data_IF_512483276002
#
_entry.id   IF_512483276002
#
_cell.length_a   1.000
_cell.length_b   1.000
_cell.length_c   1.000
_cell.angle_alpha   90.00
_cell.angle_beta   90.00
_cell.angle_gamma   90.00
#
_symmetry.space_group_name_H-M   'P 1'
#
loop_
_entity.id
_entity.type
_entity.pdbx_description
1 polymer ?
#
# COMPACT_ATOMS: atom_id res chain seq x y z
N UNK A 1 24.43 14.42 68.47
CA UNK A 1 24.02 13.59 66.93
C UNK A 1 24.69 12.29 66.89
N UNK A 2 25.68 11.48 66.95
CA UNK A 2 26.36 10.22 67.12
C UNK A 2 25.91 9.19 67.03
N UNK A 3 24.70 9.16 68.23
CA UNK A 3 23.87 7.75 68.52
C UNK A 3 22.41 7.88 67.08
N UNK A 4 22.05 8.60 66.56
CA UNK A 4 21.45 8.46 65.56
C UNK A 4 21.86 7.31 63.90
N UNK A 5 22.89 7.77 64.06
CA UNK A 5 23.56 7.43 62.66
C UNK A 5 24.03 5.81 63.01
N UNK A 6 24.31 5.13 64.11
CA UNK A 6 24.49 4.27 64.60
C UNK A 6 23.61 3.10 64.81
N UNK A 7 22.10 3.83 64.54
CA UNK A 7 21.22 2.61 64.78
C UNK A 7 20.55 1.88 63.56
N UNK A 8 21.15 0.74 63.66
CA UNK A 8 20.29 -0.46 62.94
C UNK A 8 18.94 -0.25 61.90
N UNK A 9 18.10 -0.06 62.94
CA UNK A 9 16.72 0.06 62.63
C UNK A 9 16.41 1.32 62.05
N UNK A 10 16.80 2.26 62.28
CA UNK A 10 17.41 3.97 61.67
C UNK A 10 17.10 3.07 59.97
N UNK A 11 18.38 2.84 59.65
CA UNK A 11 19.02 2.53 58.32
C UNK A 11 18.22 1.61 57.54
N UNK A 12 17.64 0.16 58.63
CA UNK A 12 16.05 -0.44 57.55
C UNK A 12 14.91 0.30 57.44
N UNK A 13 15.31 1.48 57.92
CA UNK A 13 13.94 2.28 58.07
C UNK A 13 13.88 3.31 56.67
N UNK A 14 15.30 3.86 56.54
CA UNK A 14 15.45 4.75 55.63
C UNK A 14 15.90 3.94 54.38
N UNK A 15 16.27 2.34 54.49
CA UNK A 15 16.48 1.51 52.86
C UNK A 15 14.98 1.33 52.84
N UNK A 16 14.13 0.95 53.68
CA UNK A 16 12.55 0.30 53.70
C UNK A 16 11.91 1.81 52.79
N UNK A 17 12.15 3.09 53.34
CA UNK A 17 11.69 4.50 52.36
C UNK A 17 12.53 4.79 51.20
N UNK A 18 13.82 4.25 51.10
CA UNK A 18 14.00 4.43 49.49
C UNK A 18 13.83 3.21 48.73
N UNK A 19 13.35 2.23 49.30
CA UNK A 19 12.86 1.00 48.43
C UNK A 19 11.80 1.79 47.32
N UNK A 20 10.75 2.02 48.98
CA UNK A 20 9.31 2.10 48.82
C UNK A 20 9.28 3.53 47.55
N UNK A 21 10.38 4.58 48.28
CA UNK A 21 10.18 5.76 46.85
C UNK A 21 10.43 5.45 45.88
N UNK A 22 11.74 4.18 45.50
CA UNK A 22 11.87 3.41 44.44
C UNK A 22 11.25 3.02 43.01
N UNK A 23 10.19 1.90 44.14
CA UNK A 23 9.49 1.22 43.64
C UNK A 23 8.26 2.25 42.86
N UNK A 24 7.96 3.41 43.63
CA UNK A 24 6.84 4.31 43.01
C UNK A 24 7.45 4.88 41.20
N UNK A 25 8.50 4.85 41.53
CA UNK A 25 9.30 5.23 40.43
C UNK A 25 9.78 4.25 39.23
N UNK A 26 9.10 3.34 38.96
CA UNK A 26 9.35 2.16 38.36
C UNK A 26 7.98 2.15 37.64
N UNK A 27 8.08 2.58 35.66
CA UNK A 27 6.58 2.75 35.26
C UNK A 27 5.98 1.11 35.53
N UNK A 28 4.90 0.82 36.16
CA UNK A 28 4.23 -0.53 35.92
C UNK A 28 3.62 -0.26 34.48
N UNK A 29 4.36 -1.92 34.06
CA UNK A 29 3.74 -1.96 32.68
C UNK A 29 2.44 -2.63 32.58
N UNK A 30 1.81 -2.30 31.75
CA UNK A 30 0.58 -2.84 31.73
C UNK A 30 0.85 -4.06 31.66
N UNK A 31 0.19 -5.79 31.60
CA UNK A 31 0.14 -6.68 31.48
C UNK A 31 -0.89 -6.92 29.79
N UNK A 32 -0.19 -7.25 28.83
CA UNK A 32 -1.56 -8.28 28.01
C UNK A 32 -1.30 -9.91 27.91
N UNK A 33 -2.54 -10.12 28.30
CA UNK A 33 -2.49 -12.03 28.00
C UNK A 33 -2.84 -12.17 26.52
N UNK A 34 -2.65 -13.02 26.19
CA UNK A 34 -2.67 -13.68 24.80
C UNK A 34 -2.96 -15.34 24.86
N UNK A 35 -3.38 -16.01 24.72
CA UNK A 35 -4.19 -17.00 24.46
C UNK A 35 -3.16 -17.82 23.32
N UNK A 36 -2.79 -19.03 23.67
CA UNK A 36 -1.90 -19.96 22.02
C UNK A 36 -2.79 -19.99 20.97
N UNK A 37 -3.99 -20.31 21.49
CA UNK A 37 -5.15 -20.11 20.45
C UNK A 37 -5.51 -19.72 19.93
N UNK A 38 -5.52 -18.30 19.90
CA UNK A 38 -5.69 -16.99 19.39
C UNK A 38 -4.37 -16.53 18.21
N UNK A 39 -3.16 -16.54 18.74
CA UNK A 39 -2.04 -16.21 18.15
C UNK A 39 -1.88 -17.43 16.65
N UNK A 40 -2.52 -18.68 17.10
CA UNK A 40 -2.68 -19.72 16.03
C UNK A 40 -3.46 -19.95 15.01
N UNK A 41 -4.60 -19.13 15.30
CA UNK A 41 -5.48 -18.64 14.83
C UNK A 41 -5.15 -17.36 13.85
N UNK A 42 -4.71 -16.41 13.71
CA UNK A 42 -4.52 -15.29 13.48
C UNK A 42 -3.01 -15.72 12.55
N UNK A 43 -2.25 -16.82 12.69
CA UNK A 43 -1.02 -17.16 12.27
C UNK A 43 -1.79 -18.34 10.84
N UNK A 44 -2.91 -18.98 11.28
CA UNK A 44 -3.43 -19.88 10.13
C UNK A 44 -4.51 -18.72 8.78
N UNK A 45 -4.63 -17.79 9.63
CA UNK A 45 -5.83 -16.68 8.27
C UNK A 45 -4.45 -15.92 7.81
N UNK A 46 -3.58 -15.33 8.01
CA UNK A 46 -2.08 -14.60 7.62
C UNK A 46 -1.43 -15.48 6.52
N UNK A 47 -1.15 -16.80 6.67
CA UNK A 47 -0.50 -17.92 6.10
C UNK A 47 -1.44 -17.85 4.65
N UNK A 48 -2.89 -18.36 4.77
CA UNK A 48 -4.10 -17.98 3.83
C UNK A 48 -3.91 -17.10 3.10
N UNK A 49 -3.60 -15.87 3.55
CA UNK A 49 -4.07 -14.70 3.05
C UNK A 49 -2.57 -14.55 1.80
N UNK A 50 -1.25 -15.02 1.99
CA UNK A 50 -0.17 -15.37 1.56
C UNK A 50 0.12 -16.11 0.89
N UNK A 51 -0.93 -16.82 0.16
CA UNK A 51 -1.12 -18.17 -0.65
C UNK A 51 0.05 -19.48 0.28
N UNK A 52 -0.55 -19.17 1.58
CA UNK A 52 0.19 -20.40 2.38
C UNK A 52 1.61 -20.10 3.01
N UNK A 53 1.91 -19.01 2.66
CA UNK A 53 3.84 -19.15 2.94
C UNK A 53 3.28 -19.25 5.08
N UNK A 54 4.10 -19.40 5.25
CA UNK A 54 4.14 -19.88 6.45
C UNK A 54 4.62 -18.39 7.28
N UNK A 55 3.95 -18.05 8.35
CA UNK A 55 4.21 -17.18 9.39
C UNK A 55 4.88 -17.18 10.51
N UNK A 56 5.35 -16.46 10.76
CA UNK A 56 6.00 -17.17 12.54
C UNK A 56 4.94 -16.96 13.14
N UNK A 57 4.94 -18.20 14.18
CA UNK A 57 4.29 -17.65 15.83
C UNK A 57 4.54 -16.40 16.05
N UNK A 58 5.86 -15.96 16.39
CA UNK A 58 6.36 -14.93 17.55
C UNK A 58 5.56 -13.83 16.36
N UNK A 59 6.02 -13.60 15.46
CA UNK A 59 5.54 -12.87 14.13
C UNK A 59 3.72 -12.21 14.92
N UNK A 60 2.60 -13.50 14.69
CA UNK A 60 1.80 -13.23 15.11
C UNK A 60 0.92 -12.79 16.37
N UNK A 61 1.87 -13.23 17.24
CA UNK A 61 1.87 -12.78 19.01
C UNK A 61 2.28 -11.42 18.61
N UNK A 62 3.07 -10.51 18.20
CA UNK A 62 3.69 -9.68 17.87
C UNK A 62 2.47 -8.60 17.18
N UNK A 63 1.90 -9.01 16.57
CA UNK A 63 0.65 -8.32 15.62
C UNK A 63 -0.34 -8.35 16.48
N UNK A 64 -1.11 -9.21 17.48
CA UNK A 64 -2.62 -9.10 18.02
C UNK A 64 -1.67 -8.41 19.30
N UNK A 65 -0.59 -8.62 19.90
CA UNK A 65 -0.19 -7.75 20.96
C UNK A 65 -0.50 -5.96 20.51
N UNK A 66 0.21 -5.83 19.45
CA UNK A 66 0.05 -4.75 18.34
C UNK A 66 -1.53 -3.68 18.98
N UNK A 67 -1.93 -4.88 18.34
CA UNK A 67 -3.77 -4.20 17.86
C UNK A 67 -4.19 -4.23 19.06
N UNK A 68 -3.86 -4.97 20.73
CA UNK A 68 -4.44 -4.63 21.82
C UNK A 68 -4.18 -3.62 22.43
N UNK A 69 -2.36 -3.23 22.29
CA UNK A 69 -2.21 -2.04 22.72
C UNK A 69 -2.77 -0.73 21.96
N UNK A 70 -2.96 -1.24 20.96
CA UNK A 70 -3.77 0.28 20.22
C UNK A 70 -4.88 0.44 20.69
N UNK A 71 -5.98 -0.48 20.73
CA UNK A 71 -7.21 -0.73 21.54
C UNK A 71 -6.89 -0.27 23.19
N UNK A 72 -6.42 -0.70 23.54
CA UNK A 72 -6.25 -0.14 25.31
C UNK A 72 -5.84 1.59 24.74
N UNK A 73 -4.87 1.94 24.20
CA UNK A 73 -4.93 3.49 23.97
C UNK A 73 -5.85 4.00 23.48
N UNK A 74 -6.48 3.64 22.68
CA UNK A 74 -7.53 4.33 22.17
C UNK A 74 -8.57 4.48 23.02
N UNK A 75 -9.14 3.41 23.51
CA UNK A 75 -10.10 3.14 24.78
C UNK A 75 -9.52 4.72 26.12
N UNK A 76 -8.27 4.27 26.84
CA UNK A 76 -7.48 5.41 27.44
C UNK A 76 -7.71 6.97 26.53
N UNK A 77 -7.56 6.90 25.54
CA UNK A 77 -7.76 8.54 24.63
C UNK A 77 -9.63 8.40 25.09
N UNK A 78 -10.28 7.97 24.84
CA UNK A 78 -11.13 7.79 25.04
C UNK A 78 -12.56 8.19 23.70
N UNK A 79 -11.52 7.47 22.40
CA UNK A 79 -11.87 7.04 21.47
C UNK A 79 -13.67 6.34 21.38
N UNK A 80 -13.61 5.15 22.58
CA UNK A 80 -14.97 4.43 23.20
C UNK A 80 -15.89 6.10 22.84
N UNK A 81 -16.00 7.57 23.06
CA UNK A 81 -16.88 8.40 22.91
C UNK A 81 -17.16 8.92 22.44
N UNK A 82 -16.40 8.91 20.99
CA UNK A 82 -16.96 9.33 19.60
C UNK A 82 -17.97 9.13 19.22
N UNK A 83 -18.55 10.31 18.38
CA UNK A 83 -19.71 10.16 17.78
C UNK A 83 -20.29 8.88 17.36
N UNK A 84 -19.20 8.57 16.11
CA UNK A 84 -19.42 7.49 15.16
C UNK A 84 -19.00 5.83 16.27
N UNK A 85 -18.22 5.66 17.26
CA UNK A 85 -18.59 4.37 17.92
C UNK A 85 -20.11 4.41 18.76
N UNK A 86 -20.28 5.42 19.54
CA UNK A 86 -21.74 5.77 20.36
C UNK A 86 -22.31 4.99 19.29
N UNK A 87 -22.86 5.73 18.00
CA UNK A 87 -23.81 5.26 17.35
C UNK A 87 -23.96 3.97 16.99
N UNK A 88 -22.61 3.34 16.79
CA UNK A 88 -22.50 1.70 16.32
C UNK A 88 -22.64 0.91 17.20
N UNK A 89 -22.60 1.18 18.49
CA UNK A 89 -22.91 0.89 19.54
C UNK A 89 -24.70 0.88 20.11
N UNK A 90 -25.34 2.09 19.76
CA UNK A 90 -26.58 1.90 20.17
C UNK A 90 -27.01 0.66 18.89
N UNK A 91 -26.54 1.31 17.76
CA UNK A 91 -27.42 0.29 16.73
C UNK A 91 -27.35 -1.06 16.82
N UNK A 92 -25.95 -1.49 17.61
CA UNK A 92 -25.89 -3.13 18.06
C UNK A 92 -26.78 -3.32 18.95
N UNK A 93 -27.22 -2.41 20.01
CA UNK A 93 -28.27 -2.39 21.41
C UNK A 93 -29.24 -3.17 20.59
N UNK A 94 -30.04 -2.07 20.29
CA UNK A 94 -30.89 -2.60 19.22
C UNK A 94 -31.28 -3.29 18.65
N UNK A 95 -30.42 -3.36 17.44
CA UNK A 95 -29.92 -5.12 16.72
C UNK A 95 -30.39 -6.08 17.63
N UNK A 96 -29.79 -6.25 18.63
CA UNK A 96 -29.64 -7.75 19.93
C UNK A 96 -30.70 -7.22 20.86
N UNK A 97 -31.64 -6.50 21.07
CA UNK A 97 -33.03 -5.82 21.07
C UNK A 97 -32.59 -5.85 23.19
N UNK A 98 -31.09 -5.69 23.81
CA UNK A 98 -30.83 -4.73 24.56
C UNK A 98 -31.47 -3.35 25.27
N UNK A 99 -32.25 -2.89 23.68
CA UNK A 99 -32.78 -1.53 24.21
C UNK A 99 -34.01 -1.62 22.87
N UNK A 100 -35.04 -0.77 23.26
CA UNK A 100 -36.47 -0.22 22.11
C UNK A 100 -35.26 1.07 21.34
N UNK A 101 -36.42 0.48 20.03
CA UNK A 101 -36.21 1.53 18.90
C UNK A 101 -36.63 3.20 19.40
N UNK A 102 -37.62 3.44 20.36
CA UNK A 102 -37.87 4.70 20.77
C UNK A 102 -36.62 5.34 21.99
N UNK A 103 -35.92 3.98 22.42
CA UNK A 103 -35.19 5.00 23.58
C UNK A 103 -33.98 5.62 22.87
N UNK A 104 -33.83 6.67 23.65
CA UNK A 104 -32.57 7.89 23.38
C UNK A 104 -31.90 7.01 22.82
N UNK A 105 -30.31 8.07 22.14
CA UNK A 105 -29.11 6.92 21.40
C UNK A 105 -28.30 6.76 22.66
N UNK A 106 -28.50 7.84 24.46
CA UNK A 106 -27.54 7.64 25.10
C UNK A 106 -28.20 5.97 26.07
N UNK A 107 -29.42 5.68 25.90
CA UNK A 107 -30.00 4.69 26.47
C UNK A 107 -29.53 3.47 26.12
N UNK A 108 -29.40 3.76 24.28
CA UNK A 108 -29.23 2.42 23.72
C UNK A 108 -27.61 1.97 23.98
N UNK A 109 -26.57 3.27 24.02
CA UNK A 109 -25.60 3.28 24.00
C UNK A 109 -25.05 2.74 25.51
N UNK A 110 -25.78 3.10 26.77
CA UNK A 110 -25.28 2.66 27.82
C UNK A 110 -25.99 1.28 27.87
N UNK A 111 -26.90 0.71 27.39
CA UNK A 111 -27.23 -0.80 27.14
C UNK A 111 -25.83 -1.49 26.78
N UNK A 112 -25.52 -0.97 25.50
CA UNK A 112 -24.38 -2.05 24.56
C UNK A 112 -23.34 -1.75 25.94
N UNK A 113 -22.73 -1.04 26.24
CA UNK A 113 -21.75 -0.62 27.63
C UNK A 113 -21.92 -1.90 28.90
N UNK A 114 -23.28 -1.80 28.74
CA UNK A 114 -23.98 -2.70 30.35
C UNK A 114 -23.12 -4.23 29.58
N UNK A 115 -23.02 -4.53 28.03
CA UNK A 115 -22.94 -6.12 27.62
C UNK A 115 -21.58 -6.03 27.04
N UNK A 116 -20.82 -5.04 27.87
CA UNK A 116 -18.97 -4.78 27.13
C UNK A 116 -19.44 -5.02 25.90
N UNK A 117 -19.84 -4.46 25.06
CA UNK A 117 -19.96 -4.65 23.50
C UNK A 117 -18.87 -3.41 22.92
N UNK A 118 -18.72 -2.80 24.11
CA UNK A 118 -17.04 -1.69 23.41
C UNK A 118 -16.13 -2.29 23.49
N UNK A 119 -15.81 -3.46 24.15
CA UNK A 119 -14.69 -4.13 24.62
C UNK A 119 -14.41 -5.76 23.65
N UNK A 120 -15.67 -5.83 23.48
CA UNK A 120 -16.22 -7.85 22.63
C UNK A 120 -16.57 -7.05 21.14
N UNK A 121 -16.99 -6.51 20.90
CA UNK A 121 -17.44 -6.42 19.26
C UNK A 121 -16.42 -6.27 18.54
N UNK A 122 -16.08 -6.90 17.72
CA UNK A 122 -14.34 -6.65 16.84
C UNK A 122 -14.64 -5.63 15.81
N UNK A 123 -16.00 -4.91 15.41
CA UNK A 123 -15.79 -4.18 14.49
C UNK A 123 -15.62 -2.86 15.19
N UNK A 124 -16.14 -2.36 16.45
CA UNK A 124 -16.10 -1.31 17.53
C UNK A 124 -14.68 -1.39 17.98
N UNK A 125 -13.91 -2.54 17.87
CA UNK A 125 -12.41 -2.55 18.47
C UNK A 125 -11.46 -2.08 17.04
N UNK A 126 -11.75 -2.57 16.00
CA UNK A 126 -11.14 -2.20 15.04
C UNK A 126 -11.71 -0.86 14.33
N UNK A 127 -12.68 -0.30 14.42
CA UNK A 127 -12.92 0.97 14.44
C UNK A 127 -12.44 2.03 15.40
N UNK A 128 -12.22 1.64 16.37
CA UNK A 128 -11.36 2.83 17.38
C UNK A 128 -10.35 2.70 17.12
N UNK A 129 -9.48 1.34 17.15
CA UNK A 129 -8.33 1.13 16.52
C UNK A 129 -7.49 2.08 15.55
N UNK A 130 -8.74 2.06 14.48
CA UNK A 130 -8.28 2.78 12.97
C UNK A 130 -8.13 4.28 13.03
N UNK A 131 -9.55 4.52 14.09
CA UNK A 131 -9.59 6.18 14.34
C UNK A 131 -8.18 6.77 15.27
N UNK A 132 -7.83 6.10 16.18
CA UNK A 132 -6.46 6.04 17.47
C UNK A 132 -5.24 6.02 15.94
N UNK A 133 -5.10 5.52 15.31
CA UNK A 133 -4.11 5.22 14.33
C UNK A 133 -4.37 6.26 13.21
N UNK A 134 -5.14 6.64 12.57
CA UNK A 134 -5.21 8.24 11.64
C UNK A 134 -5.18 8.92 12.76
N UNK A 135 -5.34 9.52 14.42
CA UNK A 135 -4.66 10.34 15.39
C UNK A 135 -3.07 10.08 15.09
N UNK A 136 -2.91 9.22 15.69
CA UNK A 136 -1.53 9.33 15.61
C UNK A 136 -0.84 9.71 14.61
N UNK A 137 -1.16 9.42 13.53
CA UNK A 137 -0.16 9.39 11.87
C UNK A 137 -0.42 10.98 11.80
N UNK A 138 -1.72 11.59 11.91
CA UNK A 138 -2.13 13.02 11.83
C UNK A 138 -1.22 14.38 12.73
N UNK A 139 -0.89 13.49 13.84
CA UNK A 139 -0.55 14.17 15.04
C UNK A 139 0.67 14.85 14.85
N UNK A 140 1.66 14.76 13.69
CA UNK A 140 2.68 15.33 12.99
C UNK A 140 2.67 16.48 12.29
N UNK A 141 2.55 17.49 12.54
CA UNK A 141 2.81 18.61 11.65
C UNK A 141 3.01 18.58 10.47
N UNK A 142 2.51 18.51 9.26
CA UNK A 142 2.52 18.90 7.67
C UNK A 142 4.00 19.94 7.83
N UNK A 143 5.20 19.13 7.51
CA UNK A 143 6.82 19.80 7.55
C UNK A 143 6.62 20.19 5.94
N UNK A 144 6.94 21.53 5.63
CA UNK A 144 7.95 21.26 4.02
C UNK A 144 9.27 20.57 3.98
N UNK A 145 9.52 19.37 3.31
CA UNK A 145 10.36 19.44 3.22
C UNK A 145 11.91 20.39 2.44
N UNK A 146 13.03 20.21 3.06
CA UNK A 146 13.88 21.61 2.30
C UNK A 146 14.26 21.06 0.83
N UNK A 147 14.49 22.00 -0.06
CA UNK A 147 15.02 21.59 -1.47
C UNK A 147 16.14 20.64 -1.74
N UNK A 148 17.15 20.56 -0.31
CA UNK A 148 18.10 19.56 -0.40
C UNK A 148 17.36 18.44 -0.17
N UNK A 149 16.29 17.63 0.71
CA UNK A 149 15.93 16.50 0.92
C UNK A 149 15.53 16.23 -0.43
N UNK A 150 14.28 17.10 -0.75
CA UNK A 150 13.41 16.54 -2.13
C UNK A 150 14.99 16.32 -3.26
N UNK A 151 15.45 17.22 -3.72
CA UNK A 151 16.31 17.02 -4.76
C UNK A 151 17.43 15.60 -4.26
N UNK A 152 17.82 15.63 -3.27
CA UNK A 152 18.30 13.70 -2.71
C UNK A 152 17.25 12.79 -2.50
N UNK A 153 16.56 13.33 -2.46
CA UNK A 153 15.30 12.07 -2.69
C UNK A 153 15.39 11.96 -4.44
N UNK A 154 15.22 12.91 -5.14
CA UNK A 154 14.73 12.51 -6.36
C UNK A 154 15.90 12.03 -7.40
N UNK A 155 17.37 12.36 -7.03
CA UNK A 155 18.65 11.68 -7.61
C UNK A 155 18.86 10.03 -6.91
N UNK A 156 18.11 9.72 -5.94
CA UNK A 156 18.22 8.46 -5.67
C UNK A 156 17.48 7.31 -5.97
N UNK A 157 15.86 8.04 -6.37
CA UNK A 157 15.02 7.40 -6.97
C UNK A 157 14.33 8.00 -8.47
N UNK A 158 15.32 8.63 -9.26
CA UNK A 158 15.19 9.19 -10.57
C UNK A 158 14.78 7.68 -11.53
N UNK A 159 15.11 6.91 -11.28
CA UNK A 159 14.70 5.38 -12.37
C UNK A 159 13.19 5.77 -12.02
N UNK A 160 12.26 6.09 -11.42
CA UNK A 160 11.18 5.71 -10.78
C UNK A 160 9.81 7.16 -12.04
N UNK A 161 11.14 8.22 -11.98
CA UNK A 161 10.58 8.89 -12.98
C UNK A 161 10.88 8.88 -14.36
N UNK A 162 11.24 8.02 -14.62
CA UNK A 162 11.38 7.57 -16.10
C UNK A 162 10.09 7.32 -16.78
N UNK A 163 9.39 8.48 -17.75
CA UNK A 163 8.59 8.20 -18.35
C UNK A 163 8.90 7.38 -20.06
N UNK A 164 8.12 6.40 -19.77
CA UNK A 164 8.70 4.95 -20.80
C UNK A 164 7.97 5.81 -22.26
N UNK A 165 8.80 5.39 -23.17
CA UNK A 165 8.71 5.83 -24.70
C UNK A 165 7.05 5.79 -24.97
N UNK A 166 6.60 6.63 -26.01
CA UNK A 166 5.41 6.22 -26.32
C UNK A 166 5.52 6.50 -28.04
N UNK A 167 4.29 5.83 -28.51
CA UNK A 167 4.01 5.41 -29.96
C UNK A 167 3.06 5.56 -30.41
N UNK A 168 2.41 6.51 -31.88
CA UNK A 168 1.51 6.97 -32.41
C UNK A 168 1.41 6.28 -33.71
N UNK A 169 0.92 5.61 -33.67
CA UNK A 169 0.72 4.79 -34.94
C UNK A 169 -0.70 4.36 -35.51
N UNK A 170 -0.35 3.80 -37.26
CA UNK A 170 -1.37 3.19 -37.78
C UNK A 170 -0.40 1.75 -38.42
N UNK A 171 -1.53 1.07 -39.09
CA UNK A 171 -0.88 -0.50 -39.37
C UNK A 171 -1.69 -0.96 -40.50
N UNK A 172 -1.14 -1.39 -41.76
CA UNK A 172 -2.09 -2.61 -42.39
C UNK A 172 -1.78 -3.94 -41.77
N UNK A 173 -2.82 -4.65 -41.59
CA UNK A 173 -3.08 -6.15 -40.90
C UNK A 173 -3.10 -7.36 -41.88
N UNK A 174 -2.29 -8.30 -41.53
CA UNK A 174 -2.78 -9.45 -42.22
C UNK A 174 -3.24 -10.47 -41.11
N UNK A 175 -3.57 -11.78 -41.07
CA UNK A 175 -4.19 -12.33 -40.35
C UNK A 175 -3.53 -13.83 -40.69
N UNK A 176 -2.31 -14.54 -39.78
CA UNK A 176 -2.28 -15.89 -39.36
C UNK A 176 -3.12 -16.84 -40.03
N UNK A 177 -4.90 -16.42 -39.71
CA UNK A 177 -5.72 -17.41 -40.17
C UNK A 177 -6.17 -17.63 -41.66
N UNK A 178 -5.81 -16.62 -42.38
CA UNK A 178 -5.39 -16.50 -43.68
C UNK A 178 -4.36 -16.81 -44.45
N UNK A 179 -4.60 -17.59 -45.33
CA UNK A 179 -3.30 -18.31 -46.69
C UNK A 179 -2.40 -17.16 -46.59
N UNK A 180 -2.37 -16.34 -45.97
CA UNK A 180 -1.32 -15.35 -46.33
C UNK A 180 0.51 -15.59 -45.89
N UNK A 181 0.40 -16.71 -45.69
CA UNK A 181 2.28 -17.70 -45.28
C UNK A 181 2.88 -17.43 -46.78
N UNK A 182 2.21 -17.18 -47.91
CA UNK A 182 2.92 -16.77 -48.91
C UNK A 182 3.78 -15.62 -48.99
N UNK A 183 5.01 -15.44 -48.70
CA UNK A 183 5.92 -14.00 -48.58
C UNK A 183 5.74 -13.29 -49.22
N UNK A 184 5.56 -13.77 -51.18
CA UNK A 184 5.62 -12.79 -52.23
C UNK A 184 4.03 -11.88 -52.04
N UNK A 185 3.32 -12.18 -50.99
CA UNK A 185 2.32 -11.26 -51.13
C UNK A 185 2.36 -10.13 -50.03
N UNK A 186 3.11 -10.53 -49.11
CA UNK A 186 3.48 -9.31 -47.72
C UNK A 186 4.57 -8.96 -48.33
N UNK A 187 5.84 -9.25 -49.17
CA UNK A 187 6.79 -8.54 -50.28
C UNK A 187 5.75 -7.27 -51.30
N UNK A 188 4.65 -7.67 -52.15
CA UNK A 188 4.03 -7.01 -52.91
C UNK A 188 3.04 -6.17 -52.67
N UNK A 189 2.93 -6.21 -51.01
CA UNK A 189 2.28 -5.28 -50.53
C UNK A 189 2.81 -4.44 -50.03
N UNK A 190 3.86 -4.67 -49.43
CA UNK A 190 4.94 -3.55 -49.00
C UNK A 190 5.49 -2.77 -50.46
N UNK A 191 5.72 -3.23 -51.77
CA UNK A 191 6.05 -2.42 -52.77
C UNK A 191 4.81 -1.34 -52.87
N UNK A 192 3.90 -1.81 -52.72
CA UNK A 192 2.54 -1.11 -52.87
C UNK A 192 2.44 0.01 -52.26
N UNK A 193 2.42 -0.50 -50.85
CA UNK A 193 2.44 0.69 -49.59
C UNK A 193 3.66 1.99 -49.97
N UNK A 194 4.65 1.43 -50.45
CA UNK A 194 5.90 2.33 -50.57
C UNK A 194 5.48 3.29 -51.78
N UNK A 195 5.54 3.03 -53.04
CA UNK A 195 5.52 3.48 -54.20
C UNK A 195 4.09 4.29 -54.11
N UNK A 196 2.95 3.48 -53.93
CA UNK A 196 1.83 4.75 -54.03
C UNK A 196 0.89 5.14 -52.93
N UNK A 197 1.38 4.70 -51.19
CA UNK A 197 0.44 5.05 -50.48
C UNK A 197 1.57 6.12 -49.29
N UNK A 198 2.38 6.49 -49.84
CA UNK A 198 3.44 7.33 -49.16
C UNK A 198 3.84 8.56 -49.19
N UNK A 199 2.70 9.34 -50.23
CA UNK A 199 2.65 10.63 -50.56
C UNK A 199 2.59 11.13 -49.22
N UNK A 200 2.59 12.33 -48.79
CA UNK A 200 2.37 13.42 -47.70
C UNK A 200 1.69 14.66 -48.44
N UNK A 201 1.09 14.43 -49.55
CA UNK A 201 0.02 15.53 -50.00
C UNK A 201 -1.51 14.60 -49.40
N UNK A 202 -1.97 13.89 -49.19
CA UNK A 202 -3.31 13.37 -49.09
C UNK A 202 -3.09 12.06 -48.41
N UNK A 203 -2.43 12.48 -47.36
CA UNK A 203 -1.97 11.76 -45.90
C UNK A 203 -2.83 10.87 -45.40
N UNK A 204 -4.01 11.33 -44.34
CA UNK A 204 -5.34 10.64 -44.45
C UNK A 204 -5.80 9.51 -45.26
N UNK A 205 -5.82 10.05 -46.37
CA UNK A 205 -6.78 8.98 -47.68
C UNK A 205 -5.98 8.00 -47.96
N UNK A 206 -4.56 8.62 -47.79
CA UNK A 206 -3.28 7.41 -48.54
C UNK A 206 -3.46 6.27 -47.21
N UNK A 207 -3.23 6.54 -45.68
CA UNK A 207 -3.53 5.95 -44.76
C UNK A 207 -4.75 4.61 -45.23
N UNK A 208 -6.05 5.33 -45.12
CA UNK A 208 -7.49 4.84 -45.21
C UNK A 208 -7.09 3.86 -46.20
N UNK A 209 -6.69 4.39 -47.28
CA UNK A 209 -6.76 3.52 -48.51
C UNK A 209 -5.49 2.22 -48.64
N UNK A 210 -4.78 2.60 -47.59
CA UNK A 210 -2.92 1.65 -46.87
C UNK A 210 -4.35 0.73 -46.28
N UNK A 211 -4.85 1.00 -45.00
CA UNK A 211 -5.72 -0.17 -44.46
C UNK A 211 -7.03 -1.24 -45.12
N UNK A 212 -7.73 0.03 -45.92
CA UNK A 212 -8.31 -1.17 -46.84
C UNK A 212 -7.37 -2.67 -47.67
N UNK A 213 -6.42 -2.07 -47.73
CA UNK A 213 -5.43 -3.70 -48.34
C UNK A 213 -5.40 -4.78 -47.64
N UNK A 214 -5.79 -4.79 -46.12
CA UNK A 214 -5.48 -5.48 -45.30
C UNK A 214 -6.46 -6.09 -45.14
N UNK A 215 -6.34 -6.92 -43.56
CA UNK A 215 -7.76 -7.50 -42.80
C UNK A 215 -7.73 -6.60 -42.13
N UNK A 216 -9.31 -6.84 -41.72
CA UNK A 216 -9.90 -6.13 -40.22
C UNK A 216 -9.27 -6.50 -38.90
N UNK A 217 -8.64 -5.75 -38.37
CA UNK A 217 -8.22 -5.85 -36.70
C UNK A 217 -9.22 -5.49 -35.82
N UNK A 218 -9.95 -6.24 -34.97
CA UNK A 218 -10.33 -5.93 -34.37
C UNK A 218 -10.37 -4.96 -33.54
N UNK A 219 -8.80 -4.88 -32.82
CA UNK A 219 -8.42 -4.14 -31.93
C UNK A 219 -8.32 -2.54 -32.44
N UNK A 220 -8.61 -2.06 -34.03
CA UNK A 220 -8.31 -1.12 -34.13
C UNK A 220 -7.40 -0.95 -35.16
N UNK A 221 -7.05 0.17 -36.33
CA UNK A 221 -6.07 0.31 -37.28
C UNK A 221 -5.04 1.56 -36.81
N UNK A 222 -5.96 2.95 -35.93
CA UNK A 222 -5.06 3.58 -35.20
C UNK A 222 -4.68 3.54 -34.21
N UNK A 223 -4.00 3.58 -33.53
CA UNK A 223 -3.04 4.26 -32.50
C UNK A 223 -2.76 5.47 -31.93
N UNK A 224 -3.36 6.24 -30.83
CA UNK A 224 -2.58 7.39 -30.36
C UNK A 224 -1.99 7.68 -29.60
N UNK A 225 -0.47 8.20 -29.21
CA UNK A 225 0.37 7.87 -28.20
C UNK A 225 0.05 6.81 -27.46
N UNK A 226 0.42 5.45 -27.66
CA UNK A 226 0.48 4.43 -26.63
C UNK A 226 1.85 4.21 -26.06
N UNK A 227 1.76 4.01 -24.57
CA UNK A 227 2.90 3.70 -24.03
C UNK A 227 3.54 2.23 -24.25
N UNK A 228 4.84 2.28 -24.38
CA UNK A 228 5.24 1.07 -24.92
C UNK A 228 4.91 -0.20 -24.28
N UNK A 229 4.22 -0.29 -22.76
CA UNK A 229 3.94 -1.32 -22.32
C UNK A 229 2.77 -1.52 -22.81
N UNK A 230 1.22 -0.73 -23.24
CA UNK A 230 0.09 -1.03 -23.67
C UNK A 230 0.42 -1.30 -24.99
N UNK A 231 1.23 -1.61 -25.91
CA UNK A 231 1.74 -1.89 -26.99
C UNK A 231 1.96 -3.23 -26.87
N UNK A 232 3.10 -3.73 -25.86
CA UNK A 232 3.36 -4.72 -25.36
C UNK A 232 2.59 -5.83 -24.87
N UNK A 233 1.22 -5.13 -24.04
CA UNK A 233 0.55 -6.31 -23.59
C UNK A 233 -0.54 -6.28 -24.85
N UNK A 234 -0.68 -5.98 -26.16
CA UNK A 234 -1.85 -6.23 -27.05
C UNK A 234 -0.88 -6.71 -28.02
N UNK A 235 0.21 -6.63 -28.50
CA UNK A 235 0.54 -6.82 -29.78
C UNK A 235 1.95 -7.97 -29.53
N UNK A 236 2.55 -7.66 -28.27
CA UNK A 236 3.89 -8.47 -27.89
C UNK A 236 5.04 -7.86 -27.52
N UNK A 237 6.03 -8.26 -26.64
CA UNK A 237 7.15 -7.51 -26.78
C UNK A 237 7.88 -7.25 -28.05
N UNK A 238 8.20 -8.38 -29.05
CA UNK A 238 8.83 -8.49 -30.32
C UNK A 238 8.22 -7.24 -30.71
N UNK A 239 7.16 -6.58 -30.89
CA UNK A 239 6.53 -5.96 -31.52
C UNK A 239 6.67 -4.73 -31.15
N UNK A 240 6.15 -4.60 -29.80
CA UNK A 240 6.79 -3.20 -29.31
C UNK A 240 8.43 -2.27 -29.26
N UNK A 241 9.28 -3.49 -29.24
CA UNK A 241 10.96 -3.53 -29.24
C UNK A 241 11.14 -3.35 -30.90
N UNK A 242 10.57 -3.61 -32.20
CA UNK A 242 10.58 -3.22 -33.15
C UNK A 242 10.09 -1.85 -33.52
N UNK A 243 8.58 -1.20 -32.98
CA UNK A 243 8.22 0.00 -33.63
C UNK A 243 9.95 1.29 -32.69
N UNK A 244 10.54 1.00 -31.49
CA UNK A 244 11.69 1.79 -31.39
C UNK A 244 12.67 2.11 -32.18
N UNK A 245 12.32 1.12 -33.30
CA UNK A 245 13.98 1.52 -34.58
C UNK A 245 12.97 1.93 -35.96
N UNK A 246 11.65 2.15 -35.51
CA UNK A 246 11.29 2.30 -37.02
C UNK A 246 11.45 4.11 -37.59
N UNK A 247 11.49 4.42 -38.61
CA UNK A 247 11.31 5.89 -38.97
C UNK A 247 9.89 6.31 -39.16
N UNK A 248 10.09 7.95 -38.58
CA UNK A 248 8.61 8.56 -39.23
C UNK A 248 8.35 8.46 -40.20
N UNK A 249 7.31 8.31 -40.47
CA UNK A 249 6.94 8.58 -41.64
C UNK A 249 7.07 7.64 -42.84
N UNK A 250 7.05 6.14 -42.99
CA UNK A 250 7.32 5.34 -43.72
C UNK A 250 6.92 3.88 -42.99
N UNK A 251 6.39 3.08 -44.14
CA UNK A 251 5.80 2.08 -43.91
C UNK A 251 7.25 1.01 -43.37
N UNK A 252 6.97 0.48 -42.56
CA UNK A 252 7.49 -0.65 -41.59
C UNK A 252 8.17 -1.98 -42.86
N UNK A 253 9.11 -2.57 -42.59
CA UNK A 253 8.88 -4.29 -42.82
C UNK A 253 7.70 -4.66 -42.28
N UNK A 254 7.37 -5.95 -42.82
CA UNK A 254 6.35 -6.98 -41.74
C UNK A 254 7.28 -7.17 -40.28
N UNK A 255 6.38 -6.66 -39.45
CA UNK A 255 6.61 -7.07 -38.15
C UNK A 255 5.15 -7.99 -37.53
N UNK A 256 5.80 -9.41 -36.92
CA UNK A 256 4.96 -10.34 -36.70
C UNK A 256 3.85 -9.79 -34.70
N UNK A 257 3.18 -10.04 -34.57
CA UNK A 257 2.66 -10.42 -33.12
C UNK A 257 1.88 -11.48 -33.27
N UNK A 258 1.04 -12.01 -32.10
CA UNK A 258 0.21 -13.21 -31.80
C UNK A 258 -0.69 -13.08 -32.84
N UNK A 259 -1.39 -11.97 -33.43
CA UNK A 259 -2.17 -12.18 -34.84
C UNK A 259 -2.32 -11.99 -35.99
N UNK A 260 -1.01 -12.22 -36.31
CA UNK A 260 -0.36 -12.10 -37.63
C UNK A 260 0.71 -10.92 -37.97
N UNK A 261 0.77 -10.64 -39.48
CA UNK A 261 2.02 -9.59 -40.01
C UNK A 261 1.18 -8.31 -39.71
N UNK A 262 2.18 -7.28 -39.95
CA UNK A 262 1.28 -5.95 -39.96
C UNK A 262 2.90 -5.17 -40.29
N UNK A 263 1.88 -4.03 -41.15
CA UNK A 263 2.89 -3.20 -41.95
C UNK A 263 2.63 -1.98 -40.86
N UNK A 264 3.58 -1.10 -40.19
CA UNK A 264 3.50 0.18 -39.47
C UNK A 264 3.73 1.25 -40.15
N UNK A 265 2.98 2.30 -39.97
CA UNK A 265 2.98 3.74 -40.32
C UNK A 265 3.25 4.71 -39.25
N UNK A 266 4.63 4.63 -38.20
CA UNK A 266 4.63 5.87 -37.96
C UNK A 266 4.39 6.91 -37.52
N UNK A 267 3.31 7.47 -36.93
CA UNK A 267 3.00 9.30 -37.01
C UNK A 267 4.08 9.89 -36.02
N UNK A 268 4.35 9.40 -35.02
CA UNK A 268 4.72 9.87 -33.52
C UNK A 268 5.77 8.73 -33.11
N UNK A 269 6.83 9.78 -32.66
CA UNK A 269 7.44 8.92 -31.36
C UNK A 269 7.96 10.04 -30.20
N UNK A 270 7.68 9.82 -29.24
CA UNK A 270 8.41 10.14 -27.72
C UNK A 270 9.12 9.36 -27.52
N UNK A 271 10.48 9.48 -27.08
CA UNK A 271 11.58 8.71 -26.91
C UNK A 271 11.43 8.53 -24.94
N UNK A 272 11.81 7.93 -24.52
CA UNK A 272 12.01 8.07 -23.16
C UNK A 272 13.18 8.56 -22.61
N UNK A 273 12.11 9.85 -21.58
CA UNK A 273 13.03 10.63 -20.72
C UNK A 273 12.88 11.13 -19.30
N UNK A 274 13.76 11.36 -18.68
CA UNK A 274 13.66 11.36 -17.33
C UNK A 274 12.89 12.79 -16.85
N UNK A 275 11.64 12.90 -16.40
CA UNK A 275 10.77 13.91 -15.97
C UNK A 275 11.61 14.48 -15.06
N UNK A 276 11.94 15.96 -15.53
CA UNK A 276 12.96 16.96 -14.22
C UNK A 276 11.94 16.99 -13.40
N UNK A 277 13.13 17.46 -12.03
CA UNK A 277 12.43 17.70 -11.13
C UNK A 277 11.04 18.66 -10.53
N UNK A 278 11.23 19.82 -11.40
CA UNK A 278 10.21 20.72 -11.73
C UNK A 278 8.74 19.95 -11.88
N UNK A 279 8.75 18.72 -12.26
CA UNK A 279 7.45 18.16 -12.57
C UNK A 279 6.95 16.82 -11.57
N UNK A 280 7.91 16.74 -11.10
CA UNK A 280 7.27 15.63 -9.73
C UNK A 280 7.98 16.33 -8.69
N UNK A 281 7.88 17.24 -8.44
CA UNK A 281 8.28 17.71 -7.05
C UNK A 281 7.30 18.16 -5.71
N UNK A 282 6.14 17.98 -6.66
CA UNK A 282 4.97 17.79 -5.49
C UNK A 282 4.79 16.34 -4.91
N UNK A 283 5.31 15.57 -6.70
CA UNK A 283 4.43 14.12 -5.61
C UNK A 283 5.84 13.97 -4.64
N UNK A 284 7.35 13.79 -4.71
CA UNK A 284 7.96 13.93 -4.32
C UNK A 284 7.92 14.52 -2.67
N UNK A 285 7.46 15.79 -2.95
CA UNK A 285 6.82 16.70 -1.05
C UNK A 285 6.28 15.41 -0.54
N UNK A 286 4.75 14.99 -1.44
CA UNK A 286 3.90 13.98 -0.78
C UNK A 286 4.20 12.61 -0.37
N UNK A 287 5.10 12.11 -1.09
CA UNK A 287 5.93 10.86 -0.44
C UNK A 287 6.92 10.90 0.45
N UNK A 288 7.65 12.08 1.08
CA UNK A 288 8.09 12.66 2.28
C UNK A 288 7.73 12.76 3.29
N UNK A 289 6.11 13.55 2.82
CA UNK A 289 5.35 13.73 3.83
C UNK A 289 4.61 12.60 4.14
N UNK A 290 4.23 11.64 3.82
CA UNK A 290 4.02 10.05 3.92
C UNK A 290 4.85 9.65 4.40
N UNK A 291 5.97 9.64 4.08
CA UNK A 291 7.21 8.54 5.05
C UNK A 291 7.11 9.05 6.39
N UNK A 292 7.44 10.58 6.13
CA UNK A 292 8.00 10.83 7.91
C UNK A 292 6.36 10.72 9.04
N UNK A 293 5.07 11.16 8.18
CA UNK A 293 4.13 10.64 8.96
C UNK A 293 4.12 8.90 9.23
N UNK A 294 4.64 8.02 8.40
CA UNK A 294 4.38 6.48 9.04
C UNK A 294 5.45 6.61 10.17
N UNK A 295 6.81 7.21 10.01
CA UNK A 295 8.06 7.35 10.69
C UNK A 295 7.71 7.36 12.04
N UNK A 296 6.82 8.90 12.04
CA UNK A 296 6.52 8.98 13.44
C UNK A 296 5.65 8.31 14.13
N UNK A 297 4.46 7.40 13.16
CA UNK A 297 3.49 6.66 13.68
C UNK A 297 4.44 5.90 14.18
N UNK A 298 5.07 4.66 13.77
CA UNK A 298 5.99 3.98 14.39
C UNK A 298 6.96 4.31 15.41
N UNK A 299 7.31 4.88 15.87
CA UNK A 299 8.48 5.94 16.90
C UNK A 299 7.67 6.15 17.77
N UNK A 300 6.42 6.27 17.69
CA UNK A 300 4.99 6.70 18.45
C UNK A 300 4.56 5.45 19.08
N UNK A 301 4.28 4.31 18.84
CA UNK A 301 4.15 2.87 18.68
C UNK A 301 5.15 2.70 19.40
N UNK A 302 6.18 2.68 19.37
CA UNK A 302 7.36 2.02 20.18
C UNK A 302 7.90 2.50 21.25
N UNK A 303 7.41 3.89 21.43
CA UNK A 303 7.17 4.42 22.60
C UNK A 303 6.50 3.55 23.33
N UNK A 304 5.14 3.43 22.99
CA UNK A 304 3.83 3.08 23.80
C UNK A 304 4.08 1.33 24.10
N UNK A 305 4.63 1.22 23.02
CA UNK A 305 4.72 -0.24 23.46
C UNK A 305 5.82 -0.80 24.47
N UNK A 306 6.49 0.42 24.89
CA UNK A 306 7.55 -0.02 26.47
C UNK A 306 6.89 0.38 27.11
N UNK A 307 5.53 0.35 27.84
CA UNK A 307 4.16 0.58 28.72
C UNK A 307 4.30 -0.59 28.81
N UNK A 308 3.84 -1.78 28.02
CA UNK A 308 3.22 -2.90 28.22
C UNK A 308 4.56 -4.06 28.38
N UNK A 309 3.92 -4.97 28.49
CA UNK A 309 4.21 -6.40 28.54
C UNK A 309 3.77 -7.40 28.44
N UNK A 310 4.06 -8.48 27.01
CA UNK A 310 3.51 -9.19 26.65
C UNK A 310 3.44 -10.80 27.53
N UNK A 311 2.57 -11.38 28.17
CA UNK A 311 2.45 -12.84 28.54
C UNK A 311 1.96 -13.60 27.69
N UNK A 312 2.10 -14.78 27.04
CA UNK A 312 1.49 -15.77 26.21
C UNK A 312 1.22 -17.24 27.27
N UNK A 313 -0.20 -17.12 27.06
CA UNK A 313 -1.14 -18.20 28.06
C UNK A 313 -1.21 -19.97 27.23
N UNK A 314 -0.52 -21.16 27.16
CA UNK A 314 -0.55 -21.62 26.54
C UNK A 314 -1.88 -22.61 27.45
N UNK A 315 -2.19 -24.28 26.25
CA UNK A 315 -3.54 -24.50 26.73
C UNK A 315 -3.41 -25.14 27.96
N UNK A 316 -1.99 -25.69 28.56
CA UNK A 316 -1.61 -26.17 29.67
C UNK A 316 -1.61 -25.37 31.18
N UNK A 317 -1.70 -23.45 30.66
CA UNK A 317 -2.14 -22.62 32.17
C UNK A 317 -0.91 -22.71 31.88
N UNK A 318 0.26 -22.65 31.67
CA UNK A 318 2.09 -22.11 31.57
C UNK A 318 1.84 -20.68 30.84
N UNK A 319 2.67 -19.66 31.78
CA UNK A 319 2.51 -18.91 31.18
C UNK A 319 4.53 -18.42 30.31
N UNK A 320 4.51 -17.55 29.53
CA UNK A 320 5.53 -17.58 28.95
C UNK A 320 5.56 -15.75 28.52
N UNK A 321 6.81 -15.05 28.93
CA UNK A 321 6.56 -13.90 28.35
C UNK A 321 7.75 -13.74 26.89
N UNK A 322 7.05 -12.68 26.27
CA UNK A 322 7.26 -12.69 25.38
C UNK A 322 7.89 -10.82 24.87
N UNK A 323 8.98 -10.30 24.67
CA UNK A 323 9.78 -9.15 24.29
C UNK A 323 9.22 -8.46 23.22
N UNK A 324 8.21 -7.10 23.24
CA UNK A 324 7.60 -6.71 21.78
C UNK A 324 8.57 -5.60 21.15
N UNK A 325 8.48 -6.33 19.89
CA UNK A 325 9.94 -5.84 18.71
C UNK A 325 9.16 -4.32 18.49
N UNK A 326 9.99 -3.53 18.86
CA UNK A 326 9.61 -2.13 17.85
C UNK A 326 9.53 -2.26 16.39
N UNK A 327 9.10 -1.33 15.55
CA UNK A 327 8.60 -1.17 14.12
C UNK A 327 10.13 -0.80 13.68
N UNK A 328 11.03 -1.31 12.82
CA UNK A 328 11.82 -0.53 11.74
C UNK A 328 11.45 0.89 11.11
N UNK A 329 12.31 1.95 11.64
CA UNK A 329 11.90 2.93 10.17
C UNK A 329 12.05 2.53 9.14
N UNK A 330 11.09 3.92 8.06
CA UNK A 330 11.82 3.44 6.79
C UNK A 330 13.13 3.48 6.17
N UNK A 331 13.96 3.64 7.34
CA UNK A 331 15.21 4.34 6.65
C UNK A 331 16.79 3.25 7.18
N UNK A 332 16.30 2.43 7.65
CA UNK A 332 16.67 1.06 7.82
C UNK A 332 16.28 -0.48 6.60
#
# INVERSE_FOLDING_TARGET
MNRLIKNPFLHCLIIGLLVALSSQWIPQQTTIFLHHSEITALQKELSESINGRAVEFNRSAQLLAEQEILFLEAKKSGFDKVDSVILRLANIAEFLQLADTDQSLDEKYQAALAMNLDETDIIVRRQMISIYQATLRNSMPAKIPSDQAINDWYQRHHSSFIEAPKYAFSHVYLSSDKAHSDSSISINLLEKLRSELSSHADYEANISAAIALGDVFYGGHHFNLQSQHSITKRFGQSFAKQLENLSLRQWSESMSSAFGQHFVWLHEKHNARLKPLAEVKQQIINTLNREAKQNHYNETLNKLKKNYRLIIEDEQGNQSSLTLIGLKSSDD
#
